data_IF_289996548571
#
_entry.id   IF_289996548571
#
_cell.length_a   1.000
_cell.length_b   1.000
_cell.length_c   1.000
_cell.angle_alpha   90.00
_cell.angle_beta   90.00
_cell.angle_gamma   90.00
#
_symmetry.space_group_name_H-M   'P 1'
#
loop_
_entity.id
_entity.type
_entity.pdbx_description
1 polymer ?
#
# COMPACT_ATOMS: atom_id res chain seq x y z
N UNK A 1 0.03 -14.69 -19.41
CA UNK A 1 -0.57 -13.63 -18.65
C UNK A 1 -1.98 -13.63 -19.98
N UNK A 2 -3.23 -13.61 -18.95
CA UNK A 2 -4.37 -13.21 -20.03
C UNK A 2 -5.41 -12.87 -19.39
N UNK A 3 -5.39 -11.39 -20.08
CA UNK A 3 -6.95 -10.13 -19.37
C UNK A 3 -8.27 -10.62 -19.45
N UNK A 4 -9.24 -11.13 -18.38
CA UNK A 4 -10.47 -11.49 -18.55
C UNK A 4 -11.27 -10.05 -17.95
N UNK A 5 -12.39 -9.67 -18.42
CA UNK A 5 -13.15 -8.49 -17.87
C UNK A 5 -14.49 -9.58 -17.18
N UNK A 6 -14.38 -9.23 -16.16
CA UNK A 6 -16.05 -10.18 -15.47
C UNK A 6 -16.29 -8.73 -14.67
N UNK A 7 -17.40 -8.84 -14.13
CA UNK A 7 -18.47 -8.10 -13.03
C UNK A 7 -18.00 -6.71 -12.68
N UNK A 8 -16.99 -5.63 -13.46
CA UNK A 8 -17.01 -4.46 -13.01
C UNK A 8 -15.24 -4.63 -12.51
N UNK A 9 -14.21 -5.62 -12.49
CA UNK A 9 -13.30 -5.84 -12.93
C UNK A 9 -12.54 -6.62 -13.81
N UNK A 10 -11.20 -6.66 -13.73
CA UNK A 10 -10.07 -7.69 -14.47
C UNK A 10 -9.51 -8.63 -13.63
N UNK A 11 -9.74 -9.93 -14.27
CA UNK A 11 -9.27 -10.89 -14.30
C UNK A 11 -7.72 -11.40 -14.63
N UNK A 12 -7.07 -11.40 -14.06
CA UNK A 12 -5.58 -11.44 -14.62
C UNK A 12 -5.02 -13.18 -14.00
N UNK A 13 -4.89 -14.14 -15.74
CA UNK A 13 -5.07 -15.54 -15.72
C UNK A 13 -2.87 -15.62 -15.61
N UNK A 14 -3.04 -16.21 -15.19
CA UNK A 14 -1.60 -17.40 -15.41
C UNK A 14 -0.49 -16.37 -15.47
N UNK A 15 -0.67 -15.10 -14.48
CA UNK A 15 0.58 -14.35 -14.24
C UNK A 15 1.31 -15.12 -12.88
N UNK A 16 2.52 -15.19 -13.24
CA UNK A 16 3.65 -15.47 -12.24
C UNK A 16 3.42 -14.56 -10.83
N UNK A 17 3.83 -14.83 -9.57
CA UNK A 17 3.87 -14.36 -8.71
C UNK A 17 4.76 -13.30 -8.54
N UNK A 18 5.58 -12.17 -8.57
CA UNK A 18 6.97 -12.12 -7.87
C UNK A 18 6.89 -11.76 -6.42
N UNK A 19 8.10 -11.62 -6.16
CA UNK A 19 8.31 -10.93 -4.42
C UNK A 19 7.39 -9.81 -4.36
N UNK A 20 7.47 -8.83 -5.40
CA UNK A 20 6.65 -7.64 -4.96
C UNK A 20 4.93 -8.06 -5.23
N UNK A 21 4.60 -8.69 -6.27
CA UNK A 21 2.99 -8.89 -6.12
C UNK A 21 2.51 -9.49 -4.47
N UNK A 22 3.76 -10.23 -4.31
CA UNK A 22 3.59 -11.22 -2.84
C UNK A 22 3.41 -9.81 -1.74
N UNK A 23 4.12 -8.87 -1.87
CA UNK A 23 4.90 -7.90 -0.93
C UNK A 23 3.21 -6.95 -0.88
N UNK A 24 2.65 -6.82 -2.05
CA UNK A 24 1.61 -5.70 -2.24
C UNK A 24 0.56 -6.63 -1.56
N UNK A 25 0.00 -7.83 -1.86
CA UNK A 25 -1.06 -8.60 -1.43
C UNK A 25 -1.34 -8.43 -0.32
N UNK A 26 -0.14 -8.70 0.57
CA UNK A 26 -0.03 -8.99 2.28
C UNK A 26 -0.38 -7.66 2.20
N UNK A 27 0.28 -6.20 2.08
CA UNK A 27 0.58 -5.13 2.54
C UNK A 27 -1.41 -4.62 2.64
N UNK A 28 -1.78 -4.98 1.58
CA UNK A 28 -3.03 -4.22 1.19
C UNK A 28 -4.25 -5.08 2.18
N UNK A 29 -4.26 -6.61 2.07
CA UNK A 29 -4.97 -7.45 3.44
C UNK A 29 -5.19 -6.66 4.37
N UNK A 30 -3.91 -6.15 5.33
CA UNK A 30 -3.70 -5.02 6.28
C UNK A 30 -4.39 -3.56 6.35
N UNK A 31 -4.47 -3.02 5.27
CA UNK A 31 -4.68 -1.91 4.69
C UNK A 31 -6.39 -2.29 4.83
N UNK A 32 -7.23 -3.20 3.87
CA UNK A 32 -8.67 -3.49 4.14
C UNK A 32 -9.34 -3.24 4.83
N UNK A 33 -8.62 -4.05 6.02
CA UNK A 33 -9.31 -4.70 7.17
C UNK A 33 -9.86 -2.97 8.08
N UNK A 34 -8.98 -1.79 7.56
CA UNK A 34 -9.01 -0.19 8.27
C UNK A 34 -9.71 0.53 7.08
N UNK A 35 -9.26 0.57 5.83
CA UNK A 35 -10.05 1.68 5.04
C UNK A 35 -9.50 1.52 3.54
N UNK A 36 -10.41 1.47 2.78
CA UNK A 36 -10.77 1.50 1.21
C UNK A 36 -9.25 2.35 0.76
N UNK A 37 -8.87 1.91 -0.13
CA UNK A 37 -7.98 2.24 -0.82
C UNK A 37 -7.26 1.88 -2.06
N UNK A 38 -6.37 2.69 -2.68
CA UNK A 38 -6.06 2.54 -4.65
C UNK A 38 -4.57 2.39 -4.26
N UNK A 39 -4.22 0.94 -5.40
CA UNK A 39 -3.24 1.24 -5.09
C UNK A 39 -2.73 2.00 -6.91
N UNK A 40 -1.73 2.54 -6.91
CA UNK A 40 -1.49 3.17 -8.17
C UNK A 40 -0.44 3.99 -8.68
N UNK A 41 0.25 4.01 -9.46
CA UNK A 41 1.42 4.29 -10.06
C UNK A 41 2.32 3.52 -11.13
N UNK A 42 3.45 2.93 -10.79
CA UNK A 42 4.54 2.36 -11.20
C UNK A 42 3.98 0.51 -10.87
N UNK A 43 3.57 0.39 -9.56
CA UNK A 43 2.99 -1.07 -9.53
C UNK A 43 1.93 -1.68 -10.63
N UNK A 44 1.06 -0.68 -10.98
CA UNK A 44 0.24 -1.07 -11.73
C UNK A 44 0.62 -1.03 -12.62
N UNK A 45 1.28 -0.84 -13.88
CA UNK A 45 1.92 -0.90 -14.78
C UNK A 45 3.04 -2.06 -14.72
N UNK A 46 3.44 -2.36 -13.45
CA UNK A 46 4.29 -3.95 -13.64
C UNK A 46 3.24 -5.23 -13.45
N UNK A 47 2.00 -4.69 -12.63
CA UNK A 47 1.04 -5.64 -12.82
C UNK A 47 0.35 -6.42 -13.69
N UNK A 48 0.24 -5.30 -15.11
CA UNK A 48 0.46 -5.68 -16.11
C UNK A 48 1.03 -5.99 -17.48
N UNK A 49 2.16 -6.45 -16.65
CA UNK A 49 3.14 -7.08 -17.68
C UNK A 49 4.18 -6.75 -17.70
N UNK A 50 4.26 -5.13 -17.93
CA UNK A 50 5.49 -4.57 -18.39
C UNK A 50 6.58 -4.95 -17.64
N UNK A 51 8.35 -4.74 -18.35
CA UNK A 51 9.43 -5.20 -17.55
C UNK A 51 9.92 -3.53 -17.09
N UNK A 52 9.09 -3.51 -16.04
CA UNK A 52 10.42 -1.84 -15.11
C UNK A 52 10.64 -2.50 -13.97
N UNK A 53 11.54 -1.90 -13.45
CA UNK A 53 11.30 -2.00 -11.74
C UNK A 53 10.46 -0.62 -10.86
N UNK A 54 10.44 -1.04 -10.07
CA UNK A 54 9.66 0.20 -9.30
C UNK A 54 10.33 -0.14 -7.95
N UNK A 55 10.56 1.16 -6.61
CA UNK A 55 11.43 0.96 -5.82
C UNK A 55 9.98 1.25 -4.62
N UNK A 56 9.02 1.86 -5.17
CA UNK A 56 8.21 1.81 -3.76
C UNK A 56 6.40 1.80 -4.88
N UNK A 57 5.82 1.35 -3.89
CA UNK A 57 4.41 1.48 -4.29
C UNK A 57 3.75 2.42 -3.79
N UNK A 58 3.20 3.40 -4.39
CA UNK A 58 1.80 4.23 -4.22
C UNK A 58 0.66 3.98 -3.75
N UNK A 59 0.09 4.12 -2.83
CA UNK A 59 -1.33 3.76 -2.35
C UNK A 59 -2.36 5.33 -2.09
N UNK A 60 -3.33 5.50 -2.59
CA UNK A 60 -4.40 6.51 -2.28
C UNK A 60 -5.42 5.54 -1.26
N UNK A 61 -5.39 6.51 0.57
CA UNK A 61 -6.39 5.89 1.45
C UNK A 61 -7.36 7.16 1.41
N UNK A 62 -8.35 6.27 2.01
CA UNK A 62 -9.85 7.13 2.51
C UNK A 62 -9.36 7.76 3.59
N UNK A 63 -10.43 8.37 4.13
CA UNK A 63 -10.11 9.21 5.75
C UNK A 63 -9.92 8.47 6.81
N UNK A 64 -9.04 8.38 7.49
CA UNK A 64 -8.54 7.41 8.43
C UNK A 64 -8.60 8.66 9.70
N UNK A 65 -9.34 8.49 11.14
CA UNK A 65 -9.75 8.91 12.01
C UNK A 65 -8.02 8.65 12.95
N UNK A 66 -8.07 9.45 13.99
CA UNK A 66 -6.85 9.38 14.26
C UNK A 66 -7.09 7.46 15.14
N UNK A 67 -7.93 7.36 16.48
CA UNK A 67 -8.08 5.86 16.79
C UNK A 67 -7.68 5.01 15.70
N UNK A 68 -8.41 4.92 14.55
CA UNK A 68 -8.39 3.61 13.17
C UNK A 68 -6.80 3.76 12.61
N UNK A 69 -6.42 5.09 12.70
CA UNK A 69 -4.63 5.32 12.25
C UNK A 69 -4.04 4.51 13.33
N UNK A 70 -3.91 4.62 14.63
CA UNK A 70 -2.95 4.41 15.58
C UNK A 70 -3.32 2.99 15.65
N UNK A 71 -4.64 2.54 15.32
CA UNK A 71 -4.88 0.77 15.59
C UNK A 71 -3.87 0.44 14.09
N UNK A 72 -3.93 1.15 13.56
CA UNK A 72 -3.22 0.66 11.72
C UNK A 72 -1.74 0.61 11.94
N UNK A 73 -1.26 1.40 12.41
CA UNK A 73 0.14 1.55 12.99
C UNK A 73 0.62 0.66 14.00
N UNK A 74 -0.20 0.11 15.05
CA UNK A 74 0.14 -0.99 15.95
C UNK A 74 0.35 -2.10 15.76
N UNK A 75 -0.71 -2.69 14.40
CA UNK A 75 -1.30 -3.71 13.85
C UNK A 75 0.26 -3.97 12.74
N UNK A 76 0.54 -2.78 12.12
CA UNK A 76 1.65 -2.65 10.77
C UNK A 76 3.18 -3.31 12.02
N UNK A 77 3.31 -2.41 12.84
CA UNK A 77 4.62 -2.61 13.56
C UNK A 77 4.62 -4.22 14.09
N UNK A 78 3.85 -4.56 14.94
CA UNK A 78 3.55 -6.36 14.87
C UNK A 78 3.49 -6.92 13.71
N UNK A 79 3.48 -6.44 12.42
CA UNK A 79 3.29 -7.61 11.35
C UNK A 79 4.87 -7.45 10.64
N UNK A 80 6.00 -6.55 11.60
CA UNK A 80 7.37 -6.18 10.99
C UNK A 80 7.08 -4.75 9.99
N UNK A 81 6.52 -4.21 9.99
CA UNK A 81 6.59 -3.01 9.17
C UNK A 81 6.73 -1.98 10.19
N UNK A 82 7.52 -1.32 8.97
CA UNK A 82 7.99 0.04 9.99
C UNK A 82 7.80 1.15 9.28
N UNK A 83 8.15 3.22 9.88
CA UNK A 83 7.75 3.70 9.36
C UNK A 83 9.30 4.80 8.91
N UNK A 84 9.31 4.87 7.67
CA UNK A 84 10.43 6.22 7.62
C UNK A 84 10.75 7.74 7.72
N UNK A 85 9.23 8.25 7.89
CA UNK A 85 9.48 9.03 8.37
C UNK A 85 9.93 9.36 10.00
N UNK A 86 10.73 10.58 10.32
CA UNK A 86 10.94 10.54 11.31
C UNK A 86 10.00 10.97 12.40
N UNK A 87 9.06 10.35 12.43
CA UNK A 87 7.79 10.74 13.59
C UNK A 87 7.23 9.97 14.59
N UNK A 88 6.32 9.99 15.36
CA UNK A 88 5.55 9.03 16.15
C UNK A 88 4.31 8.85 15.51
N UNK A 89 3.97 8.04 16.27
CA UNK A 89 2.14 7.52 15.77
C UNK A 89 1.48 9.11 15.57
N UNK A 90 1.79 9.74 16.51
CA UNK A 90 0.96 11.36 16.42
C UNK A 90 1.31 12.02 15.30
N UNK A 91 3.03 12.40 15.12
CA UNK A 91 3.23 13.16 14.10
C UNK A 91 2.99 12.75 12.69
N UNK A 92 2.72 11.57 12.50
CA UNK A 92 2.55 10.28 11.44
C UNK A 92 1.27 10.88 10.97
N UNK A 93 0.22 10.92 11.73
CA UNK A 93 -0.91 11.11 11.94
C UNK A 93 -1.66 12.57 11.52
N UNK A 94 -0.93 13.03 11.74
CA UNK A 94 -0.75 14.89 11.58
C UNK A 94 0.12 15.36 10.12
N UNK A 95 0.79 14.46 9.60
CA UNK A 95 1.10 14.32 8.54
C UNK A 95 0.30 13.84 7.53
N UNK A 96 -0.36 13.00 7.87
CA UNK A 96 -1.22 12.30 7.00
C UNK A 96 -2.83 13.49 6.95
N UNK A 97 -3.20 14.45 8.25
CA UNK A 97 -4.02 15.58 7.87
C UNK A 97 -4.01 16.36 6.93
N UNK A 98 -2.37 16.74 6.96
CA UNK A 98 -1.54 18.03 6.30
C UNK A 98 -1.75 17.71 4.80
N UNK A 99 -2.01 16.56 4.08
CA UNK A 99 -2.06 15.53 3.13
C UNK A 99 -0.70 15.25 2.71
N UNK A 100 0.33 15.18 3.56
CA UNK A 100 1.91 14.81 3.11
C UNK A 100 1.98 13.33 3.39
N UNK A 101 2.93 12.29 2.56
CA UNK A 101 2.95 11.41 2.39
C UNK A 101 3.37 10.91 3.94
N UNK A 102 3.16 9.61 3.70
CA UNK A 102 3.43 8.68 4.81
C UNK A 102 4.57 7.36 4.31
N UNK A 103 5.40 7.10 4.59
CA UNK A 103 6.61 6.22 4.20
C UNK A 103 6.68 5.14 4.82
N UNK A 104 5.94 3.59 4.36
CA UNK A 104 6.39 2.39 5.42
C UNK A 104 6.93 1.64 4.43
N UNK A 105 7.79 0.65 5.37
CA UNK A 105 8.71 -0.37 4.79
C UNK A 105 8.64 -1.69 5.12
N UNK A 106 8.98 -2.95 4.78
CA UNK A 106 9.38 -3.79 5.78
C UNK A 106 10.45 -5.11 4.60
N UNK A 107 11.04 -5.44 5.70
CA UNK A 107 12.55 -6.40 4.86
C UNK A 107 12.89 -5.62 3.46
N UNK A 108 13.63 -4.52 3.29
CA UNK A 108 13.81 -4.03 2.26
C UNK A 108 12.99 -3.35 1.02
N UNK A 109 11.47 -3.20 1.18
CA UNK A 109 10.73 -2.79 0.60
C UNK A 109 9.77 -1.56 0.62
N UNK A 110 9.47 -0.67 0.12
CA UNK A 110 9.27 0.82 0.61
C UNK A 110 7.52 0.91 0.00
N UNK A 111 7.40 1.35 1.04
CA UNK A 111 5.08 1.86 0.41
C UNK A 111 4.86 3.53 1.11
N UNK A 112 4.82 4.00 0.03
CA UNK A 112 4.17 5.21 -0.16
C UNK A 112 2.59 5.38 -0.14
N UNK A 113 2.11 5.96 1.19
CA UNK A 113 0.83 6.56 1.57
C UNK A 113 0.57 7.55 1.34
N UNK A 114 -0.61 8.21 0.42
CA UNK A 114 -0.97 9.52 0.13
C UNK A 114 -2.93 9.53 0.64
N UNK A 115 -3.05 10.90 1.45
CA UNK A 115 -4.31 10.78 1.53
C UNK A 115 -4.74 12.31 0.31
N UNK A 116 -5.69 11.90 -0.27
CA UNK A 116 -6.37 12.96 -1.49
C UNK A 116 -7.71 13.33 -0.33
#
# INVERSE_FOLDING_TARGET
MELRYEHGGIIIENKVFTALDKFVADFTKVLEEYIDYVVVSGYVVILFGRARGTEDIDTIIGYMNKDTFTSFYQKLSREGYYFLNPEDVKGLYEMLEEGLGVRIAKEDTIIFLRRK
#
